data_IF_953453693463
#
_entry.id   IF_953453693463
#
_cell.length_a   1.000
_cell.length_b   1.000
_cell.length_c   1.000
_cell.angle_alpha   90.00
_cell.angle_beta   90.00
_cell.angle_gamma   90.00
#
_symmetry.space_group_name_H-M   'P 1'
#
loop_
_entity.id
_entity.type
_entity.pdbx_description
1 polymer ?
#
# COMPACT_ATOMS: atom_id res chain seq x y z
N UNK A 1 -7.33 -31.82 -2.94
CA UNK A 1 -7.49 -30.45 -3.16
C UNK A 1 -7.27 -29.63 -1.52
N UNK A 2 -5.98 -28.98 -1.81
CA UNK A 2 -5.91 -28.42 -0.85
C UNK A 2 -6.56 -26.77 -0.52
N UNK A 3 -7.75 -26.58 0.23
CA UNK A 3 -8.09 -25.61 0.31
C UNK A 3 -7.34 -24.61 0.84
N UNK A 4 -7.19 -23.27 0.69
CA UNK A 4 -6.29 -22.04 0.67
C UNK A 4 -6.51 -21.29 2.37
N UNK A 5 -5.62 -22.55 2.82
CA UNK A 5 -5.14 -22.19 4.37
C UNK A 5 -4.71 -20.77 4.49
N UNK A 6 -6.00 -19.45 4.78
CA UNK A 6 -5.39 -18.62 5.51
C UNK A 6 -3.89 -19.04 6.57
N UNK A 7 -2.98 -19.16 6.72
CA UNK A 7 -2.45 -18.69 7.73
C UNK A 7 -3.00 -17.78 8.76
N UNK A 8 -4.16 -17.82 9.79
CA UNK A 8 -4.33 -17.02 10.90
C UNK A 8 -3.24 -16.69 11.96
N UNK A 9 -2.53 -17.53 11.73
CA UNK A 9 -0.83 -17.07 12.80
C UNK A 9 0.01 -15.97 12.16
N UNK A 10 -0.20 -15.80 11.00
CA UNK A 10 0.59 -14.61 10.07
C UNK A 10 0.18 -13.19 10.64
N UNK A 11 1.02 -12.13 11.07
CA UNK A 11 0.43 -10.90 11.40
C UNK A 11 0.27 -9.79 9.79
N UNK A 12 0.69 -10.61 8.61
CA UNK A 12 0.77 -10.33 7.39
C UNK A 12 -0.08 -10.46 6.69
N UNK A 13 -0.48 -9.69 5.53
CA UNK A 13 -1.47 -10.72 4.03
C UNK A 13 0.36 -10.15 3.12
N UNK A 14 0.06 -10.75 2.49
CA UNK A 14 0.71 -10.66 0.89
C UNK A 14 0.05 -10.52 -0.24
N UNK A 15 -0.82 -8.97 -0.29
CA UNK A 15 -1.28 -8.78 -1.37
C UNK A 15 -1.15 -9.31 -2.71
N UNK A 16 -1.42 -10.34 -3.18
CA UNK A 16 -1.35 -11.12 -4.43
C UNK A 16 -2.09 -10.35 -5.24
N UNK A 17 -1.56 -10.50 -6.60
CA UNK A 17 -2.11 -9.68 -7.84
C UNK A 17 -1.63 -8.06 -7.78
N UNK A 18 -0.93 -7.72 -6.88
CA UNK A 18 -0.40 -6.33 -7.01
C UNK A 18 0.87 -6.73 -7.47
N UNK A 19 2.06 -7.61 -7.44
CA UNK A 19 3.53 -7.49 -7.97
C UNK A 19 2.93 -7.60 -9.60
N UNK A 20 4.17 -7.06 -10.07
CA UNK A 20 4.00 -6.33 -11.41
C UNK A 20 3.00 -5.07 -11.59
N UNK A 21 2.39 -4.85 -10.80
CA UNK A 21 1.27 -3.75 -11.02
C UNK A 21 2.53 -2.64 -11.34
N UNK A 22 1.99 -1.71 -12.95
CA UNK A 22 2.63 -0.18 -12.93
C UNK A 22 1.63 0.90 -12.06
N UNK A 23 2.47 1.83 -11.99
CA UNK A 23 1.83 2.96 -11.03
C UNK A 23 1.57 3.69 -12.84
N UNK A 24 -0.03 4.05 -12.33
CA UNK A 24 -0.86 4.87 -13.74
C UNK A 24 -0.37 6.33 -13.12
N UNK A 25 -0.85 6.54 -11.97
CA UNK A 25 -0.70 8.19 -11.53
C UNK A 25 -0.49 8.08 -10.07
N UNK A 26 0.12 8.86 -9.58
CA UNK A 26 0.51 9.56 -8.25
C UNK A 26 0.32 11.12 -7.91
N UNK A 27 -0.65 11.29 -7.30
CA UNK A 27 -1.51 12.36 -6.40
C UNK A 27 -0.77 12.67 -4.97
N UNK A 28 -0.07 13.94 -4.59
CA UNK A 28 -0.02 14.15 -3.05
C UNK A 28 -0.40 15.47 -2.93
N UNK A 29 -1.42 15.91 -1.91
CA UNK A 29 -1.69 16.87 -0.97
C UNK A 29 -0.33 17.69 -0.91
N UNK A 30 -0.08 19.03 -1.21
CA UNK A 30 1.09 19.56 -0.87
C UNK A 30 1.44 19.84 0.55
N UNK A 31 0.42 19.19 1.33
CA UNK A 31 0.07 19.67 2.69
C UNK A 31 0.69 18.20 3.26
N UNK A 32 0.78 17.39 2.76
CA UNK A 32 1.26 16.57 3.17
C UNK A 32 -0.14 15.66 3.63
N UNK A 33 -1.37 15.83 3.57
CA UNK A 33 -2.51 15.54 4.52
C UNK A 33 -3.27 14.43 3.44
N UNK A 34 -2.69 14.25 2.51
CA UNK A 34 -3.75 13.42 1.47
C UNK A 34 -2.53 12.83 0.59
N UNK A 35 -2.88 11.42 0.16
CA UNK A 35 -1.80 10.52 -1.09
C UNK A 35 -2.79 9.29 -1.89
N UNK A 36 -3.15 9.81 -2.86
CA UNK A 36 -3.72 9.62 -4.10
C UNK A 36 -3.15 8.62 -4.86
N UNK A 37 -2.88 7.30 -5.06
CA UNK A 37 -1.87 6.03 -5.77
C UNK A 37 -3.07 5.21 -6.53
N UNK A 38 -3.01 5.63 -8.02
CA UNK A 38 -3.18 4.33 -9.05
C UNK A 38 -2.41 3.31 -9.73
N UNK A 39 -2.14 2.13 -9.65
CA UNK A 39 -1.77 1.49 -10.45
C UNK A 39 -2.83 0.56 -11.45
N UNK A 40 -2.36 -0.04 -12.54
CA UNK A 40 -3.41 -1.03 -13.35
C UNK A 40 -4.27 -2.15 -12.25
N UNK A 41 -5.20 -2.83 -13.47
CA UNK A 41 -6.08 -2.99 -12.92
C UNK A 41 -7.26 -2.49 -11.94
N UNK A 42 -7.17 -1.25 -12.24
CA UNK A 42 -8.00 -0.30 -11.05
C UNK A 42 -7.41 -0.20 -9.83
N UNK A 43 -6.45 -0.83 -9.54
CA UNK A 43 -6.06 -0.61 -8.10
C UNK A 43 -5.71 0.68 -7.75
N UNK A 44 -6.26 0.91 -6.08
CA UNK A 44 -6.26 2.28 -6.03
C UNK A 44 -6.27 2.42 -4.63
N UNK A 45 -4.56 3.22 -4.45
CA UNK A 45 -4.49 3.70 -2.42
C UNK A 45 -4.61 4.91 -2.31
N UNK A 46 -5.15 4.92 -1.12
CA UNK A 46 -5.83 6.18 -0.66
C UNK A 46 -5.25 6.39 0.83
N UNK A 47 -4.25 6.95 0.82
CA UNK A 47 -3.68 7.58 2.42
C UNK A 47 -4.35 8.99 2.62
N UNK A 48 -5.11 8.92 4.15
CA UNK A 48 -5.02 10.39 4.72
C UNK A 48 -4.16 10.34 6.16
N UNK A 49 -3.67 11.40 5.98
CA UNK A 49 -2.02 11.63 7.14
C UNK A 49 -0.99 11.08 7.04
N UNK A 50 -0.06 11.26 7.62
CA UNK A 50 1.83 11.25 6.83
C UNK A 50 1.69 9.63 6.22
N UNK A 51 2.56 9.85 4.98
CA UNK A 51 2.91 8.57 4.78
C UNK A 51 4.44 8.80 3.95
N UNK A 52 5.30 7.65 4.33
CA UNK A 52 6.45 7.60 4.24
C UNK A 52 7.00 7.00 3.00
N UNK A 53 7.39 7.70 1.88
CA UNK A 53 7.83 7.58 0.67
C UNK A 53 9.83 7.74 0.95
N UNK A 54 10.56 6.42 0.52
CA UNK A 54 11.86 6.07 0.89
C UNK A 54 12.75 6.02 -0.36
N UNK A 55 14.10 5.95 -0.60
CA UNK A 55 14.51 5.60 -1.38
C UNK A 55 16.00 4.98 -0.99
N UNK A 56 16.37 3.55 -1.64
CA UNK A 56 17.33 2.67 -0.88
C UNK A 56 17.16 1.25 -1.12
N UNK A 57 17.91 0.63 -0.20
CA UNK A 57 17.83 -0.60 0.58
C UNK A 57 16.95 -0.43 1.28
N UNK A 58 16.47 -1.42 2.02
CA UNK A 58 15.69 -1.48 2.86
C UNK A 58 16.12 -1.52 4.11
N UNK A 59 17.29 -1.31 4.32
CA UNK A 59 17.99 -1.79 6.19
C UNK A 59 19.13 -0.64 5.76
N UNK A 60 18.95 0.20 5.00
CA UNK A 60 19.14 1.84 5.01
C UNK A 60 19.91 2.49 6.13
N UNK A 61 20.34 3.21 7.12
CA UNK A 61 20.23 4.14 8.21
C UNK A 61 19.86 5.13 7.68
N UNK A 62 18.78 5.76 7.69
CA UNK A 62 17.68 6.91 7.78
C UNK A 62 17.14 6.89 6.11
N UNK A 63 15.90 6.59 6.23
CA UNK A 63 15.22 6.44 4.78
C UNK A 63 14.78 7.96 4.63
N UNK A 64 14.96 8.89 3.32
CA UNK A 64 14.58 9.69 2.72
C UNK A 64 13.42 10.42 3.05
N UNK A 65 13.05 11.17 4.08
CA UNK A 65 11.23 10.69 3.77
C UNK A 65 10.60 12.03 2.32
N UNK A 66 10.56 11.58 1.15
CA UNK A 66 9.87 12.10 0.48
C UNK A 66 8.87 13.33 0.55
N UNK A 67 8.69 14.32 0.80
CA UNK A 67 7.39 15.68 0.61
C UNK A 67 5.99 14.62 -0.15
N UNK A 68 5.18 14.56 0.21
CA UNK A 68 3.94 14.33 -0.80
C UNK A 68 3.64 14.38 -1.81
N UNK A 69 4.37 15.93 -2.21
CA UNK A 69 4.66 16.61 -3.64
C UNK A 69 5.56 16.04 -4.02
N UNK A 70 6.51 14.93 -4.17
CA UNK A 70 7.34 15.23 -4.94
C UNK A 70 7.34 13.26 -5.02
N UNK A 71 5.77 12.42 -4.46
CA UNK A 71 5.24 11.70 -4.88
C UNK A 71 5.66 11.09 -5.88
N UNK A 72 5.19 12.29 -6.94
CA UNK A 72 5.28 12.13 -8.50
C UNK A 72 6.54 11.11 -9.07
N UNK A 73 6.99 10.74 -7.94
CA UNK A 73 8.60 9.86 -8.70
C UNK A 73 7.97 8.33 -8.74
N UNK A 74 7.46 7.82 -8.09
CA UNK A 74 6.58 6.56 -8.73
C UNK A 74 5.75 6.41 -9.85
N UNK A 75 5.67 7.46 -10.31
CA UNK A 75 5.05 7.18 -11.62
C UNK A 75 5.86 6.15 -12.42
N UNK A 76 5.34 5.62 -13.22
CA UNK A 76 5.66 4.09 -14.37
C UNK A 76 6.46 3.61 -13.82
N UNK A 77 6.58 2.91 -12.13
CA UNK A 77 7.11 2.29 -11.62
C UNK A 77 6.43 0.92 -11.68
N UNK A 78 6.78 -0.01 -11.09
CA UNK A 78 6.41 -1.58 -10.94
C UNK A 78 6.35 -2.05 -9.76
N UNK A 79 5.22 -2.70 -8.95
CA UNK A 79 5.37 -2.90 -7.51
C UNK A 79 6.47 -4.22 -7.79
N UNK A 80 7.36 -4.42 -7.12
CA UNK A 80 8.25 -5.85 -6.44
C UNK A 80 7.44 -6.55 -5.18
N UNK A 81 6.99 -5.50 -4.28
CA UNK A 81 6.14 -6.41 -2.76
C UNK A 81 5.18 -5.42 -2.57
N UNK A 82 4.15 -6.02 -1.96
CA UNK A 82 3.17 -5.37 -1.53
C UNK A 82 2.69 -6.32 -0.40
N UNK A 83 2.68 -5.37 1.22
CA UNK A 83 2.54 -6.28 2.10
C UNK A 83 1.55 -5.96 3.25
N UNK A 84 0.77 -6.10 3.56
CA UNK A 84 -0.03 -5.16 4.78
C UNK A 84 -0.02 -6.06 6.05
N UNK A 85 -0.18 -5.40 7.25
CA UNK A 85 -0.10 -6.34 8.12
C UNK A 85 -1.35 -5.98 9.26
N UNK A 86 -2.02 -6.65 10.50
CA UNK A 86 -2.71 -6.19 10.99
C UNK A 86 -2.81 -5.50 12.15
N UNK A 87 -1.62 -4.54 12.52
CA UNK A 87 -1.33 -3.56 12.76
C UNK A 87 -1.30 -1.90 12.01
N UNK A 88 -2.04 -2.08 10.84
CA UNK A 88 -2.86 -1.22 10.12
C UNK A 88 -1.42 -0.82 9.26
N UNK A 89 0.18 -0.97 8.76
CA UNK A 89 0.87 -0.92 8.61
C UNK A 89 0.62 -1.07 6.58
N UNK A 90 1.02 -0.83 6.22
CA UNK A 90 1.00 -1.01 4.99
C UNK A 90 2.76 -0.79 4.04
N UNK A 91 3.37 -1.78 3.30
CA UNK A 91 4.66 -1.51 2.37
C UNK A 91 4.18 -1.93 1.23
N UNK A 92 4.78 -0.96 0.31
CA UNK A 92 4.98 -1.47 -1.09
C UNK A 92 6.57 -0.79 -1.63
N UNK A 93 6.86 -1.89 -2.31
CA UNK A 93 8.42 -1.72 -2.98
C UNK A 93 8.14 -1.72 -4.29
N UNK A 94 9.02 -0.48 -4.89
CA UNK A 94 8.67 -0.51 -6.37
C UNK A 94 10.09 -0.52 -7.33
N UNK A 95 10.33 -0.85 -8.31
CA UNK A 95 10.98 -1.02 -9.46
C UNK A 95 12.84 -0.11 -9.32
N UNK A 96 11.89 1.07 -9.26
CA UNK A 96 12.55 2.23 -9.09
C UNK A 96 13.64 2.34 -7.70
N UNK A 97 13.55 1.55 -6.86
CA UNK A 97 13.97 1.36 -5.59
C UNK A 97 13.61 2.25 -4.06
N UNK A 98 12.52 2.93 -4.67
CA UNK A 98 11.43 3.66 -3.59
C UNK A 98 10.80 2.60 -3.06
N UNK A 99 10.02 2.61 -1.22
CA UNK A 99 9.27 1.96 -0.84
C UNK A 99 8.20 3.09 -0.26
N UNK A 100 7.04 2.85 -0.29
CA UNK A 100 6.25 3.56 0.14
C UNK A 100 5.63 2.92 1.52
N UNK A 101 5.65 3.45 2.93
CA UNK A 101 4.70 3.02 3.58
C UNK A 101 4.15 3.37 4.36
N UNK A 102 3.05 2.80 4.75
CA UNK A 102 1.78 3.58 5.93
C UNK A 102 2.01 2.76 6.92
N UNK A 103 2.01 3.88 8.09
CA UNK A 103 1.75 3.48 9.80
C UNK A 103 0.21 3.64 10.29
N UNK A 104 -0.51 2.49 10.07
CA UNK A 104 -1.70 2.80 10.73
C UNK A 104 -1.84 3.31 12.62
N UNK A 105 -0.34 2.95 12.89
CA UNK A 105 -0.35 3.39 14.44
C UNK A 105 -0.39 5.11 14.70
N UNK A 106 0.04 5.78 13.64
CA UNK A 106 0.25 7.35 13.30
C UNK A 106 -0.59 8.19 13.39
N UNK A 107 -0.79 9.55 13.82
CA UNK A 107 -2.16 9.91 14.59
C UNK A 107 -2.88 10.37 13.22
N UNK A 108 -4.16 10.05 13.39
CA UNK A 108 -5.09 10.67 11.79
C UNK A 108 -4.65 9.48 10.86
N UNK A 109 -3.89 8.67 10.94
CA UNK A 109 -3.61 7.75 9.81
C UNK A 109 -4.75 6.98 9.47
N UNK A 110 -5.42 7.30 7.97
CA UNK A 110 -6.32 6.15 7.73
C UNK A 110 -5.85 6.02 6.20
N UNK A 111 -6.01 4.53 5.64
CA UNK A 111 -5.63 3.88 4.19
C UNK A 111 -6.51 3.03 3.84
N UNK A 112 -7.00 3.22 2.58
CA UNK A 112 -7.65 1.96 1.73
C UNK A 112 -6.80 1.75 0.51
N UNK A 113 -6.59 0.35 0.64
CA UNK A 113 -6.00 -0.69 -0.86
C UNK A 113 -7.17 -1.27 -1.08
N UNK A 114 -7.79 -1.12 -2.40
CA UNK A 114 -8.86 -1.68 -3.35
C UNK A 114 -8.35 -1.79 -4.66
N UNK A 115 -8.46 -3.49 -4.69
CA UNK A 115 -7.92 -4.27 -5.92
C UNK A 115 -9.58 -4.54 -6.76
N UNK A 116 -10.59 -4.10 -7.41
CA UNK A 116 -11.70 -4.20 -7.85
C UNK A 116 -11.54 -5.95 -8.00
N UNK A 117 -12.58 -6.80 -7.37
CA UNK A 117 -13.00 -8.28 -7.69
C UNK A 117 -11.89 -8.93 -7.18
N UNK A 118 -11.05 -8.41 -6.20
CA UNK A 118 -9.97 -9.03 -5.69
C UNK A 118 -9.97 -9.05 -3.87
N UNK A 119 -9.62 -7.59 -4.07
CA UNK A 119 -9.53 -7.20 -1.84
C UNK A 119 -9.74 -5.94 -1.87
N UNK A 120 -10.28 -5.64 -0.40
CA UNK A 120 -9.95 -4.26 0.17
C UNK A 120 -8.96 -4.63 1.12
N UNK A 121 -8.13 -3.92 1.42
CA UNK A 121 -7.52 -3.33 2.53
C UNK A 121 -7.67 -2.00 3.35
N UNK A 122 -7.95 -1.60 4.34
CA UNK A 122 -8.40 -0.73 5.42
C UNK A 122 -7.68 -0.58 6.11
N UNK A 123 -7.03 0.26 6.85
CA UNK A 123 -6.68 1.22 8.11
C UNK A 123 -7.20 2.13 8.68
N UNK A 124 -7.79 2.31 9.73
CA UNK A 124 -7.98 3.24 10.84
C UNK A 124 -7.43 2.81 12.10
N UNK A 125 -7.17 3.74 13.11
CA UNK A 125 -6.75 3.79 14.54
C UNK A 125 -5.72 2.69 14.53
N UNK A 126 -4.79 2.15 14.10
CA UNK A 126 -3.59 1.13 14.14
C UNK A 126 -3.74 -0.21 13.51
N UNK A 127 -4.93 -0.71 13.17
CA UNK A 127 -5.33 -1.90 12.86
C UNK A 127 -5.77 -1.98 11.81
N UNK A 128 -5.41 -2.94 10.75
CA UNK A 128 -5.18 -3.05 9.56
C UNK A 128 -6.31 -4.66 9.08
N UNK A 129 -7.53 -4.49 8.13
CA UNK A 129 -8.38 -5.21 7.73
C UNK A 129 -8.38 -5.95 6.41
N UNK A 130 -8.31 -6.69 6.30
CA UNK A 130 -8.45 -7.16 4.31
C UNK A 130 -9.59 -7.81 4.55
N UNK A 131 -10.42 -7.49 3.78
CA UNK A 131 -11.72 -8.06 3.39
C UNK A 131 -11.89 -8.79 1.77
N UNK A 132 -11.48 -10.12 1.14
CA UNK A 132 -11.17 -10.49 -0.33
C UNK A 132 -12.45 -10.45 -0.53
N UNK A 133 -12.38 -9.80 -1.76
CA UNK A 133 -13.42 -10.27 -2.90
C UNK A 133 -13.86 -11.50 -3.62
N UNK A 134 -14.63 -12.55 -3.08
CA UNK A 134 -14.95 -13.72 -3.90
C UNK A 134 -15.15 -13.63 -5.25
N UNK A 135 -14.94 -14.40 -5.71
CA UNK A 135 -15.72 -14.73 -7.41
C UNK A 135 -17.20 -14.81 -7.15
N UNK A 136 -17.71 -13.41 -7.71
CA UNK A 136 -19.38 -13.16 -7.48
C UNK A 136 -19.85 -12.25 -6.69
N UNK A 137 -20.32 -11.17 -6.71
CA UNK A 137 -21.58 -10.68 -6.81
C UNK A 137 -21.76 -9.70 -7.51
N UNK A 138 -22.22 -9.81 -8.83
CA UNK A 138 -23.22 -9.96 -9.82
C UNK A 138 -24.33 -9.00 -9.62
#
# INVERSE_FOLDING_TARGET
MSEPSLDSSADRWVLRGLRSARVLGVFGAPDGSRLDLTLDGGTRLTVVGPVRITHGPATAPEPVVLPPGEAGVLNGATVLSAVAFRSGSLRLVFSTGHHLTVRGSDPGVRAELCRPGEFTWVTQQGVGQLTESGPGSA
#
